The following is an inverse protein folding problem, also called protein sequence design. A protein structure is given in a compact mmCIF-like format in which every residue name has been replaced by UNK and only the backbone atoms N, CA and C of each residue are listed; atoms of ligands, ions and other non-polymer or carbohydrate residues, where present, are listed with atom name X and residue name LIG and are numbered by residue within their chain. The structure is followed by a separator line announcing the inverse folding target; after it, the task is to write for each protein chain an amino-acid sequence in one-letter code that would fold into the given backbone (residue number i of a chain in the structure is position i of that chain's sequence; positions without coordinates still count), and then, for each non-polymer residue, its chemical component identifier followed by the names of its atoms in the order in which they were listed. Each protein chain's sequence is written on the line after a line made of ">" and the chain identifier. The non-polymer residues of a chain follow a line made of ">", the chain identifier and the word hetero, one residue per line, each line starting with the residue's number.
data_IF_071614697442
#
_entry.id   IF_071614697442
#
_cell.length_a   1.000
_cell.length_b   1.000
_cell.length_c   1.000
_cell.angle_alpha   90.00
_cell.angle_beta   90.00
_cell.angle_gamma   90.00
#
_symmetry.space_group_name_H-M   'P 1'
#
loop_
_entity.id
_entity.type
_entity.pdbx_description
1 polymer ?
#
# COMPACT_ATOMS: atom_id res chain seq x y z
N UNK A 1 -48.67 -29.13 32.84
CA UNK A 1 -49.24 -27.97 32.68
C UNK A 1 -48.61 -26.71 33.46
N UNK A 2 -48.03 -26.17 32.61
CA UNK A 2 -47.64 -25.10 32.66
C UNK A 2 -47.22 -24.33 31.64
N UNK A 3 -48.43 -23.16 30.97
CA UNK A 3 -48.32 -22.31 29.47
C UNK A 3 -47.41 -21.96 29.70
N UNK A 4 -46.38 -21.35 29.16
CA UNK A 4 -45.59 -20.22 28.83
C UNK A 4 -46.48 -19.71 27.42
N UNK A 5 -47.15 -18.37 27.57
CA UNK A 5 -47.56 -17.35 26.83
C UNK A 5 -46.46 -17.09 25.90
N UNK A 6 -46.39 -16.91 24.75
CA UNK A 6 -45.56 -15.89 23.84
C UNK A 6 -46.64 -15.21 23.12
N UNK A 7 -46.21 -13.52 24.00
CA UNK A 7 -46.55 -12.18 23.77
C UNK A 7 -46.30 -12.46 22.34
N UNK A 8 -47.29 -12.18 21.53
CA UNK A 8 -46.77 -11.19 20.27
C UNK A 8 -47.34 -9.57 19.95
N UNK A 9 -46.10 -9.28 20.03
CA UNK A 9 -45.99 -7.68 20.35
C UNK A 9 -45.45 -7.40 18.43
N UNK A 10 -46.40 -6.93 17.63
CA UNK A 10 -46.47 -6.37 16.83
C UNK A 10 -45.58 -5.85 15.89
N UNK A 11 -44.91 -6.25 15.13
CA UNK A 11 -44.30 -5.71 14.11
C UNK A 11 -44.90 -4.14 13.27
N UNK A 12 -45.00 -3.03 13.63
CA UNK A 12 -45.09 -1.71 12.89
C UNK A 12 -44.27 -1.61 12.25
N UNK A 13 -45.26 -1.50 10.76
CA UNK A 13 -44.87 -0.75 9.57
C UNK A 13 -44.17 0.40 9.67
N UNK A 14 -43.03 1.37 9.87
CA UNK A 14 -42.27 2.04 9.38
C UNK A 14 -42.34 2.14 7.90
N UNK A 15 -43.04 3.11 7.65
CA UNK A 15 -43.38 3.26 5.90
C UNK A 15 -42.41 4.22 6.16
N UNK A 16 -41.02 3.72 5.13
CA UNK A 16 -39.88 4.62 4.25
C UNK A 16 -40.58 6.27 3.64
N UNK A 17 -40.39 7.47 4.13
CA UNK A 17 -40.81 8.15 3.20
C UNK A 17 -39.31 8.62 2.23
N UNK A 18 -39.56 8.03 1.37
CA UNK A 18 -38.48 8.72 -0.16
C UNK A 18 -38.33 9.89 0.22
N UNK A 19 -37.53 10.77 1.05
CA UNK A 19 -37.07 12.27 0.74
C UNK A 19 -35.81 12.77 1.82
N UNK A 20 -35.24 12.24 2.91
CA UNK A 20 -34.17 12.56 3.10
C UNK A 20 -33.32 11.46 3.07
N UNK A 21 -31.80 11.96 2.67
CA UNK A 21 -30.59 11.10 3.06
C UNK A 21 -30.26 11.57 4.22
N UNK A 22 -30.31 10.03 4.89
CA UNK A 22 -29.10 10.35 6.39
C UNK A 22 -28.32 11.07 6.47
N UNK A 23 -28.51 12.25 6.83
CA UNK A 23 -27.23 13.24 7.14
C UNK A 23 -26.22 12.27 8.12
N UNK A 24 -25.10 11.80 7.43
CA UNK A 24 -23.55 10.99 8.83
C UNK A 24 -23.96 11.87 10.24
N UNK A 25 -24.99 11.75 11.07
CA UNK A 25 -24.23 12.68 12.22
C UNK A 25 -23.13 11.88 12.77
N UNK A 26 -22.41 11.13 12.26
CA UNK A 26 -21.11 10.52 12.90
C UNK A 26 -19.84 11.84 12.95
N UNK A 27 -20.56 12.42 11.48
CA UNK A 27 -18.88 13.38 11.10
C UNK A 27 -18.80 14.42 11.75
N UNK A 28 -20.27 15.06 11.97
CA UNK A 28 -20.38 16.51 13.16
C UNK A 28 -20.36 16.13 14.38
N UNK A 29 -20.34 14.97 14.77
CA UNK A 29 -20.16 14.68 16.53
C UNK A 29 -19.00 14.23 16.52
N UNK A 30 -17.90 13.63 15.76
CA UNK A 30 -16.62 13.72 15.08
C UNK A 30 -15.96 14.74 15.30
N UNK A 31 -16.35 16.05 15.08
CA UNK A 31 -15.98 17.08 14.49
C UNK A 31 -16.29 18.24 16.07
N UNK A 32 -17.42 17.54 16.91
CA UNK A 32 -17.78 18.13 17.94
C UNK A 32 -16.78 17.39 19.10
N UNK A 33 -16.71 15.98 18.67
CA UNK A 33 -15.77 15.40 19.97
C UNK A 33 -14.77 15.88 19.36
N UNK A 34 -13.81 16.38 18.33
CA UNK A 34 -12.50 16.86 18.37
C UNK A 34 -11.85 18.33 19.08
N UNK A 35 -13.27 19.30 18.65
CA UNK A 35 -13.25 20.39 19.61
C UNK A 35 -13.28 20.66 20.60
N UNK A 36 -13.79 19.74 21.34
CA UNK A 36 -13.56 19.13 22.87
C UNK A 36 -12.54 19.02 23.33
N UNK A 37 -11.98 18.19 22.88
CA UNK A 37 -10.32 17.13 22.86
C UNK A 37 -10.04 18.96 23.03
N UNK A 38 -9.69 19.38 21.90
CA UNK A 38 -8.74 20.50 21.53
C UNK A 38 -8.78 21.59 22.14
N UNK A 39 -10.22 21.74 23.25
CA UNK A 39 -10.56 23.04 24.18
C UNK A 39 -10.20 22.52 25.49
N UNK A 40 -10.59 20.81 25.74
CA UNK A 40 -9.90 20.68 27.15
C UNK A 40 -8.20 20.75 26.98
N UNK A 41 -8.07 20.96 26.15
CA UNK A 41 -6.22 20.19 26.45
C UNK A 41 -5.38 21.99 26.48
N UNK A 42 -5.99 22.80 26.71
CA UNK A 42 -5.44 24.69 26.66
C UNK A 42 -4.80 24.88 26.04
N UNK A 43 -4.50 24.37 24.69
CA UNK A 43 -3.62 24.80 24.03
C UNK A 43 -4.47 25.53 22.73
N UNK A 44 -3.84 26.33 22.06
CA UNK A 44 -3.94 26.85 20.92
C UNK A 44 -4.09 26.07 19.57
N UNK A 45 -4.88 25.94 19.02
CA UNK A 45 -4.93 25.11 18.19
C UNK A 45 -4.31 26.13 16.69
N UNK A 46 -3.01 25.80 16.28
CA UNK A 46 -2.18 26.10 14.90
C UNK A 46 -2.61 25.51 13.94
N UNK A 47 -3.11 26.38 12.79
CA UNK A 47 -3.66 25.71 11.89
C UNK A 47 -2.10 26.12 10.65
N UNK A 48 -1.82 24.82 10.55
CA UNK A 48 -0.90 24.89 9.18
C UNK A 48 -1.44 24.76 7.83
N UNK A 49 -0.81 25.72 7.01
CA UNK A 49 -1.38 25.49 5.66
C UNK A 49 -0.55 24.78 4.99
N UNK A 50 -1.35 23.56 4.37
CA UNK A 50 -0.24 22.53 3.14
C UNK A 50 0.61 23.53 2.57
N UNK A 51 1.98 23.53 2.26
CA UNK A 51 2.74 23.92 1.41
C UNK A 51 2.39 23.54 0.42
N UNK A 52 2.04 24.80 -0.68
CA UNK A 52 1.57 24.27 -2.78
C UNK A 52 2.87 23.95 -3.15
N UNK A 53 4.45 24.18 -3.03
CA UNK A 53 5.71 23.91 -4.00
C UNK A 53 6.00 22.72 -2.52
N UNK A 54 6.55 21.51 -2.57
CA UNK A 54 6.69 20.15 -1.70
C UNK A 54 8.15 20.06 -2.88
N UNK A 55 9.36 20.18 -2.44
CA UNK A 55 10.19 19.73 -2.95
C UNK A 55 10.86 18.26 -2.46
N UNK A 56 9.77 17.22 -3.81
CA UNK A 56 9.97 16.04 -3.05
C UNK A 56 11.55 15.62 -3.40
N UNK A 57 12.18 16.52 -4.16
CA UNK A 57 13.97 15.51 -4.03
C UNK A 57 14.61 15.67 -2.79
N UNK A 58 14.54 16.89 -2.28
CA UNK A 58 14.58 16.92 -1.08
C UNK A 58 14.02 16.07 -0.10
N UNK A 59 13.24 15.35 0.02
CA UNK A 59 12.80 14.47 0.91
C UNK A 59 12.94 12.81 0.77
N UNK A 60 12.64 12.27 -0.78
CA UNK A 60 12.94 11.02 -1.32
C UNK A 60 14.27 11.04 -1.40
N UNK A 61 14.83 9.97 -0.89
CA UNK A 61 16.16 9.48 -1.11
C UNK A 61 15.90 8.12 -2.24
N UNK A 62 16.97 8.43 -3.35
CA UNK A 62 16.50 7.13 -4.46
C UNK A 62 16.48 6.01 -3.78
N UNK A 63 15.83 4.92 -4.84
CA UNK A 63 16.23 3.98 -4.79
C UNK A 63 17.99 3.23 -5.10
N UNK A 64 17.76 3.55 -5.63
CA UNK A 64 19.62 2.92 -6.46
C UNK A 64 20.76 3.54 -5.50
N UNK A 65 20.71 4.31 -4.69
CA UNK A 65 21.40 4.88 -3.85
C UNK A 65 21.21 4.01 -2.31
N UNK A 66 20.25 4.17 -1.78
CA UNK A 66 19.68 3.53 -0.56
C UNK A 66 20.56 1.93 -0.77
N UNK A 67 20.36 1.30 -2.07
CA UNK A 67 20.71 -0.68 -2.15
C UNK A 67 22.01 -0.39 -2.48
N UNK A 68 22.99 0.79 -3.19
CA UNK A 68 24.22 0.89 -3.15
C UNK A 68 25.00 1.20 -2.05
N UNK A 69 23.87 1.83 -0.93
CA UNK A 69 24.70 1.84 0.39
C UNK A 69 24.38 0.63 1.43
N UNK A 70 23.56 -0.26 1.01
CA UNK A 70 23.62 -1.17 1.75
C UNK A 70 24.66 -2.41 1.23
N UNK A 71 24.92 -2.77 -0.09
CA UNK A 71 25.75 -3.70 -1.03
C UNK A 71 27.02 -3.08 -0.58
N UNK A 72 27.34 -1.57 -0.45
CA UNK A 72 28.60 -0.88 0.14
C UNK A 72 29.29 -1.60 1.39
N UNK A 73 28.21 -1.11 2.55
CA UNK A 73 28.24 -1.48 3.70
C UNK A 73 28.71 -2.69 4.19
N UNK A 74 27.89 -3.64 3.86
CA UNK A 74 27.84 -5.23 4.12
C UNK A 74 29.14 -5.90 2.77
N UNK A 75 29.55 -5.54 2.09
CA UNK A 75 31.26 -5.42 1.47
C UNK A 75 32.30 -5.39 2.04
N UNK A 76 32.35 -4.24 2.54
CA UNK A 76 33.36 -3.78 3.70
C UNK A 76 33.19 -4.34 4.96
N UNK A 77 32.26 -4.87 5.80
CA UNK A 77 32.07 -5.97 6.78
C UNK A 77 32.79 -7.28 5.93
N UNK A 78 33.52 -7.47 6.28
CA UNK A 78 33.72 -8.66 5.60
C UNK A 78 33.75 -10.20 6.68
N UNK A 79 32.45 -9.70 8.17
CA UNK A 79 32.17 -10.46 9.10
C UNK A 79 30.85 -10.78 8.94
N UNK A 80 29.89 -9.95 7.53
CA UNK A 80 28.67 -10.69 7.64
C UNK A 80 28.51 -11.58 7.31
N UNK A 81 27.50 -12.28 7.81
CA UNK A 81 26.58 -13.54 7.28
C UNK A 81 25.68 -13.50 7.15
N UNK A 82 24.80 -13.99 6.19
CA UNK A 82 23.23 -14.34 5.61
C UNK A 82 22.68 -15.43 5.69
N UNK A 83 23.29 -16.29 5.90
CA UNK A 83 22.81 -17.37 5.38
C UNK A 83 21.87 -18.25 6.19
N UNK A 84 21.28 -17.37 7.05
CA UNK A 84 19.94 -18.21 7.67
C UNK A 84 18.88 -17.15 7.36
N UNK A 85 19.12 -15.70 6.74
CA UNK A 85 18.07 -14.86 6.40
C UNK A 85 17.32 -15.23 4.90
N UNK A 86 18.70 -15.49 3.95
CA UNK A 86 18.65 -16.00 2.35
C UNK A 86 17.90 -17.53 2.73
N UNK A 87 18.25 -18.16 3.33
CA UNK A 87 17.70 -19.39 3.49
C UNK A 87 16.06 -19.27 3.71
N UNK A 88 15.65 -18.70 4.95
CA UNK A 88 14.26 -18.05 5.08
C UNK A 88 13.50 -17.61 4.17
N UNK A 89 14.21 -16.64 3.33
CA UNK A 89 14.03 -15.83 2.10
C UNK A 89 13.33 -16.61 0.96
N UNK A 90 14.57 -17.69 0.84
CA UNK A 90 14.29 -18.70 -0.76
C UNK A 90 13.24 -20.02 -0.18
N UNK A 91 12.62 -20.31 0.98
CA UNK A 91 11.80 -20.87 1.22
C UNK A 91 10.39 -20.06 1.18
N UNK A 92 10.22 -19.05 1.84
CA UNK A 92 9.51 -18.08 1.59
C UNK A 92 8.89 -17.79 0.17
N UNK A 93 10.18 -17.49 -0.29
CA UNK A 93 9.56 -17.10 -2.44
C UNK A 93 9.32 -18.29 -2.82
N UNK A 94 9.46 -19.64 -2.59
CA UNK A 94 8.80 -20.91 -2.64
C UNK A 94 7.40 -20.88 -2.18
N UNK A 95 6.90 -20.71 -1.24
CA UNK A 95 5.69 -20.90 -0.79
C UNK A 95 4.93 -19.85 -0.75
N UNK A 96 5.51 -18.63 -1.18
CA UNK A 96 4.77 -17.37 -1.69
C UNK A 96 3.97 -17.49 -3.30
N UNK A 97 4.75 -18.54 -3.89
CA UNK A 97 4.28 -18.84 -5.34
C UNK A 97 2.98 -18.89 -5.60
N UNK A 98 2.03 -19.59 -4.79
CA UNK A 98 0.74 -20.76 -4.96
C UNK A 98 0.03 -19.16 -4.53
N UNK A 99 0.33 -18.46 -3.49
CA UNK A 99 -0.66 -17.23 -2.98
C UNK A 99 -1.09 -16.34 -3.98
N UNK A 100 0.46 -15.75 -4.37
CA UNK A 100 0.52 -14.92 -5.47
C UNK A 100 -0.41 -15.17 -6.89
N UNK A 101 -0.33 -16.41 -7.07
CA UNK A 101 -0.93 -16.94 -8.46
C UNK A 101 -2.45 -17.07 -7.66
N UNK A 102 -2.54 -17.36 -6.84
CA UNK A 102 -4.15 -17.54 -6.46
C UNK A 102 -4.79 -15.81 -6.35
N UNK A 103 -3.97 -15.10 -5.68
CA UNK A 103 -4.14 -13.31 -5.87
C UNK A 103 -4.45 -13.06 -7.53
N UNK A 104 -3.20 -13.07 -8.41
CA UNK A 104 -3.41 -12.83 -9.82
C UNK A 104 -4.92 -13.27 -10.72
N UNK A 105 -5.22 -14.58 -10.45
CA UNK A 105 -6.12 -15.40 -11.08
C UNK A 105 -7.53 -14.91 -10.50
N UNK A 106 -7.69 -14.71 -9.45
CA UNK A 106 -8.39 -14.26 -8.71
C UNK A 106 -8.67 -12.47 -8.86
N UNK A 107 -7.75 -11.14 -9.60
CA UNK A 107 -7.93 -10.28 -9.67
C UNK A 107 -8.25 -10.69 -11.46
N UNK A 108 -7.71 -11.26 -11.95
CA UNK A 108 -7.84 -11.25 -13.67
C UNK A 108 -9.36 -11.47 -13.79
N UNK A 109 -9.86 -12.53 -13.25
CA UNK A 109 -11.34 -12.63 -13.19
C UNK A 109 -11.90 -11.58 -12.91
N UNK A 110 -11.81 -10.94 -11.87
CA UNK A 110 -12.47 -10.11 -11.34
C UNK A 110 -12.44 -8.73 -12.36
N UNK A 111 -11.55 -8.38 -12.73
CA UNK A 111 -11.27 -7.71 -13.86
C UNK A 111 -11.87 -7.97 -15.17
N UNK A 112 -11.78 -9.27 -15.97
CA UNK A 112 -12.91 -9.77 -17.00
C UNK A 112 -14.21 -9.25 -16.61
N UNK A 113 -14.61 -9.53 -15.74
CA UNK A 113 -16.29 -9.42 -15.30
C UNK A 113 -16.35 -7.63 -15.32
N UNK A 114 -15.80 -7.05 -14.12
CA UNK A 114 -16.00 -5.78 -14.45
C UNK A 114 -15.52 -4.93 -15.86
N UNK A 115 -14.84 -5.47 -16.52
CA UNK A 115 -14.98 -5.14 -18.24
C UNK A 115 -16.13 -5.68 -18.92
N UNK A 116 -16.58 -6.86 -18.57
CA UNK A 116 -17.65 -7.25 -19.34
C UNK A 116 -18.93 -6.62 -18.79
N UNK A 117 -19.22 -6.36 -17.40
CA UNK A 117 -20.26 -5.65 -16.86
C UNK A 117 -20.52 -4.31 -17.79
N UNK A 118 -19.14 -3.66 -18.12
CA UNK A 118 -18.85 -1.66 -18.36
C UNK A 118 -18.98 -2.35 -19.67
N UNK A 119 -19.17 -3.41 -20.64
CA UNK A 119 -18.90 -3.45 -21.97
C UNK A 119 -20.32 -2.55 -23.19
N UNK A 120 -20.42 -1.83 -23.47
CA UNK A 120 -21.10 -1.45 -24.45
C UNK A 120 -21.29 -2.10 -25.30
N UNK A 121 -22.50 -2.88 -25.76
CA UNK A 121 -22.87 -3.16 -26.84
C UNK A 121 -23.38 -2.17 -28.24
N UNK A 122 -22.55 -1.70 -28.92
CA UNK A 122 -22.96 -0.79 -30.29
C UNK A 122 -23.48 -1.92 -31.96
N UNK A 123 -24.35 -0.94 -32.41
CA UNK A 123 -24.70 -1.14 -33.35
C UNK A 123 -23.74 -0.98 -34.58
N UNK A 124 -23.24 -2.24 -35.19
CA UNK A 124 -22.50 -1.66 -36.69
C UNK A 124 -22.39 -1.18 -37.82
N UNK A 125 -24.42 -0.60 -37.90
CA UNK A 125 -24.77 -1.08 -39.26
C UNK A 125 -24.74 -1.81 -40.03
N UNK A 126 -24.49 -2.95 -39.77
CA UNK A 126 -24.31 -4.17 -41.00
C UNK A 126 -25.27 -5.08 -40.68
N UNK A 127 -25.95 -5.12 -41.70
CA UNK A 127 -27.03 -6.57 -41.18
C UNK A 127 -26.91 -7.42 -41.02
N UNK A 128 -27.21 -8.43 -40.09
CA UNK A 128 -27.01 -9.94 -39.65
C UNK A 128 -28.04 -10.44 -40.74
N UNK A 129 -27.34 -11.11 -41.21
CA UNK A 129 -28.49 -12.13 -42.58
C UNK A 129 -28.88 -13.25 -42.02
N UNK A 130 -28.41 -13.42 -40.56
CA UNK A 130 -29.37 -14.64 -39.82
C UNK A 130 -30.63 -13.90 -39.21
N UNK A 131 -30.71 -12.60 -39.04
CA UNK A 131 -31.82 -12.30 -38.35
C UNK A 131 -32.47 -11.66 -39.66
N UNK A 132 -31.93 -11.57 -40.62
CA UNK A 132 -32.62 -10.84 -41.82
C UNK A 132 -34.61 -11.19 -42.01
N UNK A 133 -34.64 -12.57 -41.35
CA UNK A 133 -36.25 -12.89 -41.56
C UNK A 133 -36.81 -12.92 -40.47
N UNK A 134 -36.45 -12.29 -39.56
CA UNK A 134 -37.04 -10.80 -38.69
C UNK A 134 -37.62 -10.00 -38.33
N UNK A 135 -37.19 -8.68 -39.22
CA UNK A 135 -37.18 -7.55 -39.97
C UNK A 135 -38.60 -6.70 -39.26
N UNK A 136 -39.93 -8.03 -39.63
CA UNK A 136 -41.02 -7.42 -39.67
C UNK A 136 -41.73 -7.10 -37.93
N UNK A 137 -41.16 -8.30 -36.96
CA UNK A 137 -41.04 -8.42 -35.96
C UNK A 137 -40.09 -7.51 -34.91
N UNK A 138 -38.82 -7.56 -35.28
CA UNK A 138 -37.77 -6.94 -34.32
C UNK A 138 -37.04 -6.00 -35.26
N UNK A 139 -36.82 -5.11 -34.64
CA UNK A 139 -35.86 -3.92 -35.22
C UNK A 139 -34.75 -4.17 -34.36
N UNK A 140 -33.89 -5.30 -34.26
CA UNK A 140 -32.26 -5.71 -33.79
C UNK A 140 -31.98 -6.39 -34.43
N UNK A 141 -31.78 -5.95 -36.04
CA UNK A 141 -31.25 -6.72 -37.64
C UNK A 141 -30.09 -6.38 -37.67
N UNK A 142 -29.33 -5.43 -36.90
CA UNK A 142 -28.02 -5.04 -37.10
C UNK A 142 -26.71 -5.84 -36.39
N UNK A 143 -25.87 -6.52 -37.01
CA UNK A 143 -24.75 -6.73 -36.12
C UNK A 143 -24.54 -6.27 -35.09
N UNK A 144 -24.32 -6.98 -33.27
CA UNK A 144 -23.68 -5.88 -32.27
C UNK A 144 -22.55 -6.55 -32.52
N UNK A 145 -21.49 -5.32 -32.08
CA UNK A 145 -19.96 -5.39 -31.88
C UNK A 145 -20.02 -4.87 -29.99
N UNK A 146 -19.29 -5.74 -29.19
CA UNK A 146 -19.35 -5.07 -27.51
C UNK A 146 -17.88 -4.53 -27.73
N UNK A 147 -17.73 -3.24 -27.57
CA UNK A 147 -16.57 -2.89 -27.70
C UNK A 147 -15.96 -2.79 -25.55
N UNK A 148 -15.08 -3.67 -25.60
CA UNK A 148 -14.76 -3.42 -24.28
C UNK A 148 -13.73 -1.95 -23.72
N UNK A 149 -14.39 -1.15 -22.79
CA UNK A 149 -13.49 -0.12 -22.47
C UNK A 149 -12.40 -0.58 -21.82
N UNK A 150 -10.89 -0.14 -22.27
CA UNK A 150 -9.73 -0.15 -22.03
C UNK A 150 -9.74 0.28 -20.71
N UNK A 151 -9.34 -0.32 -19.85
CA UNK A 151 -9.19 -0.13 -18.04
C UNK A 151 -7.44 0.17 -17.92
N UNK A 152 -7.51 1.05 -17.96
CA UNK A 152 -6.15 2.30 -17.47
C UNK A 152 -6.07 1.20 -15.96
N UNK A 153 -4.51 1.14 -16.17
CA UNK A 153 -4.06 0.45 -14.69
C UNK A 153 -3.53 1.73 -13.99
N UNK A 154 -3.95 1.78 -12.70
CA UNK A 154 -3.59 3.07 -11.43
C UNK A 154 -2.20 2.30 -11.24
N UNK A 155 -1.64 3.12 -11.03
CA UNK A 155 0.08 2.92 -10.07
C UNK A 155 -0.67 2.74 -8.36
N UNK A 156 0.30 2.15 -7.89
CA UNK A 156 0.26 1.95 -6.28
C UNK A 156 1.45 2.22 -6.01
N UNK A 157 1.42 3.08 -4.49
CA UNK A 157 2.42 3.34 -3.69
C UNK A 157 1.62 2.75 -2.64
N UNK A 158 3.10 2.23 -1.67
CA UNK A 158 3.10 1.51 -0.58
C UNK A 158 3.95 2.24 0.23
N UNK A 159 3.33 2.75 1.51
CA UNK A 159 4.11 3.04 2.83
C UNK A 159 4.45 2.20 3.69
N UNK A 160 5.80 2.00 3.71
CA UNK A 160 6.18 0.95 4.75
C UNK A 160 6.08 1.67 6.43
N UNK A 161 5.47 1.11 7.47
CA UNK A 161 5.74 2.25 8.85
C UNK A 161 6.92 1.44 9.23
N UNK A 162 8.30 2.16 9.57
CA UNK A 162 9.62 1.53 9.47
C UNK A 162 10.01 2.41 10.99
N UNK A 163 9.01 2.56 11.39
CA UNK A 163 9.34 2.76 13.27
C UNK A 163 9.75 1.34 14.09
N UNK A 164 10.03 2.00 15.29
CA UNK A 164 11.03 0.94 16.41
C UNK A 164 10.22 -0.48 17.31
N UNK A 165 8.59 0.11 17.22
CA UNK A 165 7.31 -0.80 17.27
C UNK A 165 7.32 -1.58 16.85
N UNK A 166 7.97 -1.51 15.28
CA UNK A 166 7.09 -2.68 14.15
C UNK A 166 8.22 -3.32 13.90
N UNK A 167 9.37 -3.49 14.56
CA UNK A 167 10.22 -4.53 15.21
C UNK A 167 9.81 -5.90 15.15
N UNK A 168 9.02 -6.15 16.26
CA UNK A 168 8.70 -7.41 16.24
C UNK A 168 7.96 -8.39 15.27
N UNK A 169 7.02 -7.22 14.20
CA UNK A 169 6.26 -7.74 13.07
C UNK A 169 6.81 -7.51 11.97
N UNK A 170 8.07 -6.77 11.99
CA UNK A 170 8.50 -6.45 10.45
C UNK A 170 8.54 -7.23 9.52
N UNK A 171 9.30 -8.05 9.92
CA UNK A 171 9.67 -9.32 8.92
C UNK A 171 8.12 -10.19 8.41
N UNK A 172 6.64 -10.42 8.79
CA UNK A 172 5.79 -10.77 8.46
C UNK A 172 5.17 -9.84 7.87
N UNK A 173 5.34 -7.97 8.23
CA UNK A 173 5.01 -6.83 7.26
C UNK A 173 5.65 -7.03 5.87
N UNK A 174 7.03 -7.34 5.74
CA UNK A 174 7.53 -7.00 4.69
C UNK A 174 7.68 -8.48 3.68
N UNK A 175 7.06 -9.84 4.25
CA UNK A 175 6.29 -11.12 4.06
C UNK A 175 4.95 -10.61 2.83
N UNK A 176 4.10 -10.14 3.57
CA UNK A 176 3.06 -9.40 2.95
C UNK A 176 3.10 -8.66 1.95
N UNK A 177 4.03 -7.45 2.21
CA UNK A 177 4.44 -6.52 1.13
C UNK A 177 4.96 -7.25 -0.10
N UNK A 178 6.01 -8.52 -0.19
CA UNK A 178 6.45 -8.95 -1.30
C UNK A 178 5.64 -9.95 -2.40
N UNK A 179 4.21 -10.37 -1.26
CA UNK A 179 3.64 -11.02 -1.84
C UNK A 179 2.80 -10.09 -2.98
N UNK A 180 2.39 -8.58 -2.51
CA UNK A 180 2.04 -7.24 -3.07
C UNK A 180 2.75 -7.13 -4.55
N UNK A 181 3.89 -7.26 -3.80
CA UNK A 181 4.56 -6.66 -5.54
C UNK A 181 4.88 -7.69 -5.84
N UNK A 182 4.81 -8.57 -5.75
CA UNK A 182 5.00 -10.05 -6.83
C UNK A 182 3.66 -9.75 -7.43
N UNK A 183 2.62 -9.47 -7.13
CA UNK A 183 1.07 -9.62 -7.31
C UNK A 183 1.51 -8.62 -8.52
N UNK A 184 2.03 -7.22 -8.13
CA UNK A 184 1.79 -6.10 -8.83
C UNK A 184 2.67 -6.19 -10.38
N UNK A 185 3.56 -7.27 -10.43
CA UNK A 185 4.67 -7.35 -11.17
C UNK A 185 4.33 -8.09 -12.37
N UNK A 186 3.28 -9.33 -11.79
CA UNK A 186 2.58 -10.15 -12.57
C UNK A 186 1.51 -9.68 -13.34
N UNK A 187 0.91 -9.01 -12.99
CA UNK A 187 -0.81 -7.82 -13.32
C UNK A 187 -0.05 -6.54 -14.26
N UNK A 188 1.32 -5.82 -14.20
CA UNK A 188 1.92 -4.96 -14.54
C UNK A 188 1.29 -4.10 -14.34
N UNK A 189 1.06 -3.51 -12.99
CA UNK A 189 0.31 -2.73 -11.81
C UNK A 189 1.82 -1.98 -11.43
N UNK A 190 2.40 -0.70 -11.76
CA UNK A 190 3.29 -0.11 -11.39
C UNK A 190 3.59 0.41 -10.12
N UNK A 191 4.13 0.13 -9.46
CA UNK A 191 4.19 0.47 -7.93
C UNK A 191 5.68 0.86 -7.69
N UNK A 192 5.42 1.55 -6.54
CA UNK A 192 6.66 2.62 -5.48
C UNK A 192 6.28 2.10 -4.04
N UNK A 193 7.80 1.77 -3.70
CA UNK A 193 7.54 1.49 -2.10
C UNK A 193 8.46 2.46 -1.39
N UNK A 194 8.11 3.18 -0.53
CA UNK A 194 8.19 3.96 0.77
C UNK A 194 8.68 3.51 2.07
N UNK A 195 9.39 3.78 2.82
CA UNK A 195 9.60 3.47 4.22
C UNK A 195 10.15 5.01 5.21
N UNK A 196 9.75 5.42 5.84
CA UNK A 196 9.97 6.93 6.51
C UNK A 196 11.54 6.53 7.39
N UNK A 197 12.05 7.31 7.30
CA UNK A 197 13.17 7.41 8.48
C UNK A 197 13.66 8.84 8.73
N UNK A 198 14.23 9.14 10.35
CA UNK A 198 14.94 10.14 10.71
C UNK A 198 16.97 9.81 10.85
N UNK A 199 17.26 10.68 10.03
CA UNK A 199 18.67 10.90 10.54
C UNK A 199 19.52 9.83 9.25
N UNK A 200 18.52 9.89 7.85
CA UNK A 200 19.32 9.40 7.24
C UNK A 200 20.65 10.48 5.93
N UNK A 201 21.96 9.74 6.18
CA UNK A 201 23.33 10.60 6.05
C UNK A 201 23.00 11.59 4.53
N UNK A 202 21.81 10.88 3.82
CA UNK A 202 22.26 11.14 2.19
C UNK A 202 21.75 13.05 2.00
N UNK A 203 20.99 13.02 3.00
CA UNK A 203 20.64 14.63 3.30
C UNK A 203 21.09 15.12 4.20
N UNK A 204 22.28 15.48 4.91
CA UNK A 204 23.44 16.01 5.71
C UNK A 204 23.33 17.27 5.59
N UNK A 205 22.57 18.03 4.60
CA UNK A 205 23.35 19.11 4.45
C UNK A 205 22.28 19.97 4.96
N UNK A 206 23.04 21.12 5.78
CA UNK A 206 22.76 21.99 7.10
C UNK A 206 21.33 22.60 6.71
N UNK A 207 21.34 23.04 5.24
CA UNK A 207 20.21 24.19 4.41
C UNK A 207 19.06 23.41 4.19
N UNK A 208 18.90 22.04 3.94
CA UNK A 208 17.75 21.22 3.91
C UNK A 208 16.02 21.80 4.67
N UNK A 209 16.27 21.77 5.90
CA UNK A 209 15.23 22.96 6.74
C UNK A 209 15.38 23.81 7.38
N UNK A 210 15.85 25.20 6.46
CA UNK A 210 16.35 26.08 7.08
C UNK A 210 14.88 26.87 7.88
N UNK A 211 14.90 26.37 9.32
CA UNK A 211 13.77 27.53 10.01
C UNK A 211 13.68 29.00 9.62
N UNK A 212 12.26 29.48 9.13
CA UNK A 212 12.03 30.72 9.06
C UNK A 212 11.78 31.32 9.90
N UNK A 213 11.25 32.62 10.03
CA UNK A 213 10.45 33.54 10.73
C UNK A 213 9.09 33.04 10.50
N UNK A 214 8.21 32.81 11.07
CA UNK A 214 6.80 32.30 11.09
C UNK A 214 6.55 30.64 10.16
N UNK A 215 7.98 30.28 10.25
CA UNK A 215 7.17 28.49 9.75
C UNK A 215 7.82 27.98 11.17
N UNK A 216 6.74 26.70 10.71
CA UNK A 216 7.06 25.39 11.72
C UNK A 216 7.74 24.44 10.75
N UNK A 217 9.06 24.39 11.55
CA UNK A 217 9.71 22.85 10.95
C UNK A 217 9.07 21.20 12.16
N UNK A 218 9.07 20.54 11.73
CA UNK A 218 8.22 19.78 13.00
C UNK A 218 9.19 18.65 12.73
N UNK A 219 9.66 18.32 11.79
CA UNK A 219 11.31 17.15 11.72
C UNK A 219 12.13 17.77 10.78
N UNK A 220 13.43 18.09 10.96
CA UNK A 220 13.93 18.26 10.13
C UNK A 220 14.87 17.24 9.71
N UNK A 221 14.94 16.19 9.93
CA UNK A 221 15.59 14.84 9.55
C UNK A 221 14.91 13.74 8.78
N UNK A 222 13.25 14.20 8.64
CA UNK A 222 12.54 13.49 7.97
C UNK A 222 12.97 13.03 6.48
N UNK A 223 12.87 11.65 6.15
CA UNK A 223 13.40 11.73 5.12
C UNK A 223 12.24 10.00 4.45
N UNK A 224 12.04 9.99 3.27
CA UNK A 224 11.28 8.73 2.63
C UNK A 224 12.45 7.69 1.64
N UNK A 225 12.56 7.16 2.15
CA UNK A 225 13.42 5.62 1.39
C UNK A 225 13.01 5.31 0.19
N UNK A 226 12.94 4.94 -0.96
CA UNK A 226 12.19 4.58 -2.13
C UNK A 226 13.03 3.16 -2.04
N UNK A 227 12.22 2.08 -1.22
CA UNK A 227 13.04 0.78 -0.84
C UNK A 227 12.36 -0.26 -2.36
N UNK A 228 11.61 0.23 -3.49
CA UNK A 228 11.24 -0.64 -3.99
C UNK A 228 10.74 -0.12 -5.23
N UNK A 229 11.35 0.24 -6.61
CA UNK A 229 10.38 0.70 -7.76
C UNK A 229 9.89 -0.82 -8.74
N UNK A 230 8.48 -0.17 -9.63
CA UNK A 230 8.48 -1.19 -11.02
C UNK A 230 8.97 -0.91 -11.92
N UNK A 231 10.31 0.20 -11.74
CA UNK A 231 11.11 0.81 -12.79
C UNK A 231 12.32 -0.28 -13.13
N UNK A 232 12.32 -0.63 -11.99
CA UNK A 232 13.54 -1.26 -11.89
C UNK A 232 13.64 -2.98 -11.99
N UNK A 233 14.56 -3.64 -13.11
CA UNK A 233 14.26 -4.62 -13.75
C UNK A 233 14.41 -5.90 -12.54
N UNK A 234 13.84 -7.21 -12.72
CA UNK A 234 13.60 -8.44 -11.79
C UNK A 234 14.70 -9.38 -11.35
N UNK A 235 15.79 -9.02 -11.66
CA UNK A 235 17.26 -9.49 -11.30
C UNK A 235 17.54 -8.50 -9.85
N UNK A 236 17.61 -7.34 -10.19
CA UNK A 236 17.93 -5.85 -9.44
C UNK A 236 16.95 -6.05 -8.08
N UNK A 237 15.34 -6.14 -8.31
CA UNK A 237 14.33 -5.99 -7.60
C UNK A 237 14.39 -7.57 -6.51
N UNK A 238 14.92 -8.33 -6.77
CA UNK A 238 14.93 -9.71 -6.01
C UNK A 238 16.28 -9.72 -5.44
N UNK A 239 17.53 -8.67 -5.81
CA UNK A 239 18.43 -8.63 -5.02
C UNK A 239 18.02 -7.22 -4.15
N UNK A 240 17.43 -6.60 -4.43
CA UNK A 240 16.80 -5.29 -3.35
C UNK A 240 15.65 -6.28 -2.60
N UNK A 241 15.07 -7.44 -2.64
CA UNK A 241 14.22 -7.51 -1.74
C UNK A 241 15.13 -8.67 -0.44
N UNK A 242 15.94 -9.11 -1.05
CA UNK A 242 16.48 -9.92 -0.51
C UNK A 242 17.51 -8.87 0.95
N UNK A 243 17.78 -7.75 0.27
CA UNK A 243 18.97 -7.18 1.15
C UNK A 243 17.38 -6.23 1.92
N UNK A 244 16.60 -6.57 1.67
CA UNK A 244 15.25 -5.66 3.01
C UNK A 244 14.83 -6.70 3.87
N UNK A 245 14.71 -7.95 3.23
CA UNK A 245 14.29 -9.05 3.86
C UNK A 245 15.09 -9.48 5.29
N UNK A 246 16.59 -9.07 5.15
CA UNK A 246 18.02 -9.45 6.31
C UNK A 246 17.38 -8.21 6.62
N UNK A 247 17.47 -7.50 7.05
CA UNK A 247 17.50 -5.94 7.42
C UNK A 247 15.76 -6.33 8.30
N UNK A 248 15.28 -6.55 7.78
CA UNK A 248 13.73 -7.05 8.59
C UNK A 248 13.96 -8.46 9.56
N UNK A 249 14.77 -9.29 9.09
CA UNK A 249 15.25 -10.79 10.01
C UNK A 249 16.09 -10.26 11.26
N UNK A 250 16.95 -8.87 11.11
CA UNK A 250 17.94 -8.24 11.90
C UNK A 250 17.09 -7.47 12.88
N UNK A 251 16.26 -7.26 12.70
CA UNK A 251 14.76 -6.51 13.77
C UNK A 251 14.06 -7.27 14.60
N UNK A 252 14.18 -8.69 13.99
CA UNK A 252 13.45 -9.62 15.06
C UNK A 252 14.07 -10.23 15.55
N UNK A 253 15.75 -10.23 15.99
CA UNK A 253 16.62 -11.11 16.54
C UNK A 253 16.81 -10.79 18.07
N UNK A 254 15.98 -10.01 18.64
CA UNK A 254 15.77 -10.35 20.08
C UNK A 254 15.19 -11.37 20.43
N UNK A 255 13.95 -12.11 19.52
CA UNK A 255 13.31 -13.11 19.81
C UNK A 255 14.27 -14.53 19.11
N UNK A 256 14.79 -14.43 18.76
CA UNK A 256 16.11 -15.53 18.32
C UNK A 256 17.44 -16.02 19.19
N UNK A 257 17.40 -16.97 19.51
CA UNK A 257 18.88 -17.47 20.56
C UNK A 257 20.11 -17.01 19.50
N UNK A 258 20.81 -16.92 20.34
CA UNK A 258 22.03 -15.81 19.92
C UNK A 258 23.16 -17.08 18.63
N UNK A 259 22.90 -18.28 19.51
CA UNK A 259 23.77 -18.83 18.28
C UNK A 259 23.38 -18.76 16.42
N UNK A 260 21.59 -18.84 16.59
CA UNK A 260 20.94 -18.63 15.35
C UNK A 260 20.97 -17.34 14.56
N UNK A 261 21.87 -16.42 15.63
CA UNK A 261 21.34 -15.06 14.78
C UNK A 261 22.68 -14.98 13.30
N UNK A 262 22.00 -14.48 12.31
CA UNK A 262 23.44 -14.30 11.35
C UNK A 262 24.02 -12.94 12.17
N UNK A 263 25.40 -12.68 11.06
CA UNK A 263 26.33 -11.53 12.00
C UNK A 263 26.39 -10.48 10.92
N UNK A 264 25.61 -9.26 11.02
CA UNK A 264 25.53 -7.89 10.49
C UNK A 264 24.74 -7.36 11.03
N UNK A 265 25.44 -5.71 10.41
CA UNK A 265 25.04 -4.67 10.91
C UNK A 265 24.10 -4.04 9.90
N UNK A 266 23.04 -3.26 10.46
CA UNK A 266 22.00 -2.65 9.73
C UNK A 266 22.85 -1.44 9.16
N UNK A 267 23.24 -0.54 7.69
CA UNK A 267 23.38 0.11 7.38
C UNK A 267 22.98 1.80 7.96
N UNK A 268 24.25 2.22 8.08
CA UNK A 268 23.48 3.44 8.58
C UNK A 268 22.91 4.70 8.48
N UNK A 269 21.92 4.70 9.08
CA UNK A 269 20.58 5.72 8.49
C UNK A 269 19.18 4.81 7.96
N UNK A 270 19.09 3.50 8.14
CA UNK A 270 17.99 2.52 8.29
C UNK A 270 18.03 1.99 9.29
N UNK A 271 17.93 2.08 10.12
CA UNK A 271 17.48 1.29 11.41
C UNK A 271 16.43 1.94 11.67
N UNK A 272 15.54 1.10 12.43
CA UNK A 272 13.87 1.05 13.22
C UNK A 272 14.20 2.79 13.68
N UNK A 273 12.95 4.01 12.85
CA UNK A 273 13.07 5.21 13.40
C UNK A 273 12.07 5.76 14.81
N UNK A 274 12.07 6.61 15.31
CA UNK A 274 10.52 6.83 16.13
C UNK A 274 9.43 7.09 14.37
N UNK A 275 8.52 7.55 14.53
CA UNK A 275 7.00 7.84 14.59
C UNK A 275 7.22 9.05 14.32
N UNK A 276 7.55 9.62 12.91
CA UNK A 276 7.14 11.32 12.29
C UNK A 276 5.74 11.73 12.83
N UNK A 277 5.69 12.49 13.90
CA UNK A 277 4.41 13.46 14.10
C UNK A 277 4.11 14.54 13.28
#
# INVERSE_FOLDING_TARGET
>A
DDGLDYDDQAYSKGGITLGDEPKAETVENLEESLKDLVNQAGRETLYVEKPNDLDLDKVIIPNWFIHKNIDFEWRENTASDFFNADKEFDEFRVSARKEVNYLVKEFEMKKSASAYARAATARTGMLDMSKLHTYQYCEDIFKKVTVLPDGKNHGLVFILDWSGSMSCIMKDTIKQLYNLIWFCRKVQIPFEVYAFTNGHPYHNDESRYTAKTNMICVEDSFALMNLFSSKVNVRTLDHQMRNIFRMATRFGYYRVAWEERDRFQVPVGMGLSGTPL
#
